data_IF_573121894301
#
_entry.id   IF_573121894301
#
_cell.length_a   1.000
_cell.length_b   1.000
_cell.length_c   1.000
_cell.angle_alpha   90.00
_cell.angle_beta   90.00
_cell.angle_gamma   90.00
#
_symmetry.space_group_name_H-M   'P 1'
#
loop_
_entity.id
_entity.type
_entity.pdbx_description
1 polymer ?
#
# COMPACT_ATOMS: atom_id res chain seq x y z
N UNK A 1 34.66 -36.05 22.89
CA UNK A 1 34.83 -35.63 24.43
C UNK A 1 36.20 -34.15 23.99
N UNK A 2 36.01 -33.10 24.24
CA UNK A 2 36.94 -32.30 24.54
C UNK A 2 35.71 -30.92 25.24
N UNK A 3 35.68 -30.68 26.45
CA UNK A 3 35.17 -29.58 26.98
C UNK A 3 35.92 -27.92 26.27
N UNK A 4 34.95 -26.77 26.15
CA UNK A 4 35.84 -25.79 26.68
C UNK A 4 34.55 -25.33 27.77
N UNK A 5 35.20 -24.76 28.84
CA UNK A 5 34.92 -23.87 30.14
C UNK A 5 35.87 -22.93 30.28
N UNK A 6 35.34 -22.28 31.32
CA UNK A 6 36.04 -21.30 31.54
C UNK A 6 36.02 -20.04 30.93
N UNK A 7 35.83 -18.42 31.34
CA UNK A 7 35.32 -17.98 32.37
C UNK A 7 34.56 -16.74 32.38
N UNK A 8 33.52 -16.42 33.39
CA UNK A 8 32.44 -14.94 33.19
C UNK A 8 33.04 -14.39 34.82
N UNK A 9 33.93 -13.39 34.15
CA UNK A 9 34.38 -12.42 35.49
C UNK A 9 33.71 -10.96 35.08
N UNK A 10 32.80 -11.08 36.74
CA UNK A 10 32.17 -9.75 36.37
C UNK A 10 32.92 -8.75 37.06
N UNK A 11 33.06 -7.28 36.63
CA UNK A 11 33.45 -5.88 37.06
C UNK A 11 32.50 -5.44 37.47
N UNK A 12 32.28 -4.79 38.78
CA UNK A 12 31.64 -3.61 39.63
C UNK A 12 32.02 -2.37 39.52
N UNK A 13 31.62 -1.34 38.07
CA UNK A 13 32.20 -0.32 38.18
C UNK A 13 31.07 0.67 39.17
N UNK A 14 31.73 1.07 39.80
CA UNK A 14 31.76 2.10 40.75
C UNK A 14 30.75 3.54 40.52
N UNK A 15 29.51 3.98 41.20
CA UNK A 15 28.82 4.84 40.90
C UNK A 15 28.64 5.72 41.37
N UNK A 16 29.44 6.90 40.98
CA UNK A 16 29.30 8.26 41.66
C UNK A 16 28.39 8.89 42.00
N UNK A 17 27.28 8.83 43.26
CA UNK A 17 26.67 9.76 43.78
C UNK A 17 27.20 11.35 43.94
N UNK A 18 26.68 12.65 43.45
CA UNK A 18 26.20 13.73 43.41
C UNK A 18 25.80 14.93 42.68
N UNK A 19 25.01 14.96 43.94
CA UNK A 19 23.58 16.10 42.98
C UNK A 19 24.19 17.22 42.89
N UNK A 20 24.11 18.24 41.81
CA UNK A 20 24.15 19.21 41.66
C UNK A 20 22.95 19.86 40.78
N UNK A 21 22.43 20.86 41.54
CA UNK A 21 20.82 21.51 41.23
C UNK A 21 21.83 22.20 39.34
N UNK A 22 21.29 22.04 38.25
CA UNK A 22 21.12 22.40 37.31
C UNK A 22 19.80 22.89 37.25
N UNK A 23 18.86 24.79 37.59
CA UNK A 23 17.85 24.60 36.85
C UNK A 23 17.57 24.17 35.38
N UNK A 24 16.46 23.52 35.13
CA UNK A 24 15.90 22.86 33.96
C UNK A 24 15.66 24.73 33.55
N UNK A 25 16.56 25.21 32.80
CA UNK A 25 16.07 26.28 31.68
C UNK A 25 14.58 25.89 31.05
N UNK A 26 13.91 26.77 31.19
CA UNK A 26 12.76 26.38 29.77
C UNK A 26 13.28 26.01 28.35
N UNK A 27 13.56 24.74 28.22
CA UNK A 27 14.13 24.13 26.72
C UNK A 27 12.37 25.33 26.31
N UNK A 28 13.20 25.88 25.48
CA UNK A 28 12.21 27.24 24.50
C UNK A 28 12.53 25.80 23.11
N UNK A 29 11.78 25.74 22.59
CA UNK A 29 11.37 24.78 21.30
C UNK A 29 12.50 24.95 20.77
N UNK A 30 13.02 23.83 20.32
CA UNK A 30 14.47 23.51 20.02
C UNK A 30 14.41 23.99 18.09
N UNK A 31 13.28 24.71 17.68
CA UNK A 31 12.21 25.08 16.36
C UNK A 31 12.43 26.64 16.27
N UNK A 32 12.67 27.22 15.37
CA UNK A 32 12.56 28.80 14.97
C UNK A 32 11.47 29.38 14.48
N UNK A 33 10.07 28.20 14.28
CA UNK A 33 9.10 28.48 13.90
C UNK A 33 8.11 26.98 13.39
N UNK A 34 6.81 27.24 13.35
CA UNK A 34 5.82 25.91 13.76
C UNK A 34 6.17 25.26 11.84
N UNK A 35 6.62 26.19 10.82
CA UNK A 35 6.99 25.13 9.73
C UNK A 35 8.24 24.24 9.90
N UNK A 36 9.20 25.07 10.41
CA UNK A 36 10.32 23.85 10.87
C UNK A 36 9.91 22.80 11.82
N UNK A 37 8.96 22.73 13.02
CA UNK A 37 8.59 21.98 13.09
C UNK A 37 8.23 20.92 13.00
N UNK A 38 6.94 21.15 11.95
CA UNK A 38 6.24 20.25 11.02
C UNK A 38 7.27 19.86 10.16
N UNK A 39 8.09 20.31 9.50
CA UNK A 39 8.23 19.62 8.77
C UNK A 39 9.94 18.91 9.24
N UNK A 40 9.96 19.04 10.85
CA UNK A 40 10.98 18.02 10.83
C UNK A 40 9.61 16.63 11.56
N UNK A 41 8.84 17.08 12.01
CA UNK A 41 7.76 15.96 12.00
C UNK A 41 7.54 14.82 10.95
N UNK A 42 7.35 15.94 9.50
CA UNK A 42 7.14 15.06 8.11
C UNK A 42 8.52 14.50 7.78
N UNK A 43 9.97 14.86 7.99
CA UNK A 43 11.00 14.29 7.91
C UNK A 43 10.89 12.84 8.78
N UNK A 44 10.49 12.66 10.02
CA UNK A 44 10.56 11.53 11.12
C UNK A 44 9.11 10.51 9.83
N UNK A 45 8.43 10.88 9.61
CA UNK A 45 7.56 9.96 8.74
C UNK A 45 8.03 9.62 7.90
N UNK A 46 8.73 10.13 6.61
CA UNK A 46 9.62 9.71 6.03
C UNK A 46 10.21 8.80 5.91
N UNK A 47 11.34 9.02 7.46
CA UNK A 47 11.94 7.93 7.36
C UNK A 47 11.61 7.08 7.76
N UNK A 48 10.34 7.14 8.62
CA UNK A 48 9.29 5.68 9.19
C UNK A 48 8.67 4.98 7.96
N UNK A 49 8.67 5.55 6.96
CA UNK A 49 7.67 5.01 5.48
C UNK A 49 9.31 4.01 4.90
N UNK A 50 10.38 4.63 4.91
CA UNK A 50 11.96 4.28 4.37
C UNK A 50 12.09 2.97 4.86
N UNK A 51 11.84 2.96 6.61
CA UNK A 51 11.85 1.82 7.03
C UNK A 51 10.73 0.62 6.92
N UNK A 52 9.26 1.21 6.58
CA UNK A 52 8.10 0.15 6.16
C UNK A 52 9.04 -0.27 4.88
N UNK A 53 9.65 0.54 3.82
CA UNK A 53 9.77 -0.50 2.88
C UNK A 53 11.31 -1.23 2.80
N UNK A 54 12.18 -0.96 3.69
CA UNK A 54 13.52 -1.80 4.29
C UNK A 54 13.00 -3.19 4.90
N UNK A 55 11.87 -2.88 5.78
CA UNK A 55 11.27 -4.05 6.43
C UNK A 55 10.60 -5.03 5.69
N UNK A 56 9.63 -4.52 4.14
CA UNK A 56 9.27 -5.38 3.37
C UNK A 56 9.95 -5.87 2.58
N UNK A 57 10.87 -5.58 1.96
CA UNK A 57 12.43 -6.18 1.84
C UNK A 57 13.20 -7.40 2.46
N UNK A 58 13.23 -7.10 4.01
CA UNK A 58 13.62 -8.11 4.71
C UNK A 58 12.85 -9.31 4.60
N UNK A 59 11.93 -8.76 5.31
CA UNK A 59 10.96 -10.08 5.17
C UNK A 59 10.69 -10.58 4.48
N UNK A 60 10.46 -10.36 2.95
CA UNK A 60 10.48 -11.24 1.83
C UNK A 60 11.94 -11.97 1.70
N UNK A 61 12.69 -11.59 2.03
CA UNK A 61 14.57 -12.53 1.68
C UNK A 61 13.99 -13.35 2.89
N UNK A 62 13.73 -13.27 4.28
CA UNK A 62 13.26 -14.45 5.06
C UNK A 62 12.85 -15.20 4.46
N UNK A 63 11.67 -14.59 3.58
CA UNK A 63 10.46 -15.93 3.65
C UNK A 63 11.00 -16.41 2.18
N UNK A 64 11.55 -16.17 1.20
CA UNK A 64 12.84 -16.71 0.46
C UNK A 64 13.77 -17.57 0.59
N UNK A 65 14.34 -17.03 1.89
CA UNK A 65 15.32 -17.87 2.75
C UNK A 65 14.82 -19.54 3.59
N UNK A 66 13.85 -19.07 4.40
CA UNK A 66 13.04 -20.18 4.08
C UNK A 66 12.46 -21.30 3.60
N UNK A 67 11.84 -20.91 2.30
CA UNK A 67 11.30 -21.46 1.02
C UNK A 67 12.24 -22.08 0.73
N UNK A 68 13.34 -21.76 0.62
CA UNK A 68 14.77 -22.68 0.01
C UNK A 68 15.07 -23.57 1.04
N UNK A 69 14.59 -23.77 1.94
CA UNK A 69 15.18 -24.86 3.05
C UNK A 69 13.76 -25.42 3.77
N UNK A 70 12.74 -26.57 2.83
CA UNK A 70 11.95 -26.83 3.31
C UNK A 70 11.84 -28.31 3.71
N UNK A 71 12.89 -28.95 4.22
CA UNK A 71 13.66 -29.82 4.99
C UNK A 71 14.00 -29.32 6.58
N UNK A 72 14.19 -28.28 6.62
CA UNK A 72 14.63 -27.24 8.09
C UNK A 72 13.35 -27.21 8.87
N UNK A 73 11.96 -26.69 8.24
CA UNK A 73 10.85 -25.68 8.35
C UNK A 73 10.03 -27.08 8.57
N UNK A 74 9.98 -28.46 8.06
CA UNK A 74 8.57 -29.60 8.07
C UNK A 74 7.96 -28.50 7.56
N UNK A 75 8.26 -28.00 6.40
CA UNK A 75 7.44 -27.50 5.53
C UNK A 75 6.30 -28.82 4.65
N UNK A 76 4.90 -28.57 5.25
CA UNK A 76 3.86 -29.80 4.50
C UNK A 76 4.01 -29.69 3.58
N UNK A 77 4.16 -30.98 2.72
CA UNK A 77 4.09 -31.44 0.77
C UNK A 77 3.00 -30.39 0.37
N UNK A 78 3.37 -29.53 -0.73
CA UNK A 78 2.58 -28.22 -1.34
C UNK A 78 1.29 -29.06 -1.59
N UNK A 79 0.09 -28.87 -0.56
CA UNK A 79 -1.05 -29.15 -0.29
C UNK A 79 -1.66 -28.30 -1.95
N UNK A 80 -2.20 -28.85 -2.64
CA UNK A 80 -3.05 -28.09 -3.86
C UNK A 80 -4.00 -26.32 -3.62
N UNK A 81 -4.44 -26.54 -1.82
CA UNK A 81 -4.99 -25.55 -1.43
C UNK A 81 -4.67 -24.85 0.13
N UNK A 82 -2.99 -24.91 0.21
CA UNK A 82 -2.74 -24.07 0.77
C UNK A 82 -2.01 -23.10 0.49
N UNK A 83 -3.19 -21.77 0.26
CA UNK A 83 -2.95 -20.53 -0.15
C UNK A 83 -1.87 -19.49 0.18
N UNK A 84 -1.20 -19.73 1.43
CA UNK A 84 -0.11 -19.42 2.05
C UNK A 84 1.29 -20.51 1.95
N UNK A 85 1.32 -21.70 1.68
CA UNK A 85 2.65 -22.34 1.73
C UNK A 85 3.89 -21.40 2.26
N UNK A 86 3.30 -20.72 3.57
CA UNK A 86 4.20 -20.19 4.97
C UNK A 86 4.75 -21.36 5.74
N UNK A 87 5.64 -21.57 6.66
CA UNK A 87 6.40 -22.53 7.22
C UNK A 87 5.34 -22.00 8.57
N UNK A 88 5.06 -22.82 9.36
CA UNK A 88 4.63 -22.30 10.48
C UNK A 88 5.43 -21.65 11.30
N UNK A 89 6.59 -22.33 11.63
CA UNK A 89 7.72 -21.67 12.35
C UNK A 89 8.12 -20.23 12.19
N UNK A 90 8.53 -20.08 10.88
CA UNK A 90 8.61 -18.72 10.16
C UNK A 90 7.40 -18.04 11.17
N UNK A 91 6.20 -18.14 10.96
CA UNK A 91 5.10 -17.08 11.27
C UNK A 91 5.00 -16.97 12.91
N UNK A 92 5.20 -18.63 13.68
CA UNK A 92 5.33 -18.19 14.62
C UNK A 92 6.41 -17.00 15.28
N UNK A 93 7.52 -17.26 15.17
CA UNK A 93 9.06 -16.54 15.07
C UNK A 93 9.12 -15.30 14.72
N UNK A 94 8.53 -14.62 13.65
CA UNK A 94 8.08 -13.67 13.66
C UNK A 94 7.09 -13.32 14.38
N UNK A 95 5.94 -13.36 14.16
CA UNK A 95 4.89 -13.13 15.45
C UNK A 95 5.35 -12.75 16.64
N UNK A 96 6.35 -13.43 17.54
CA UNK A 96 7.20 -13.37 18.46
C UNK A 96 8.11 -12.58 18.90
N UNK A 97 8.87 -12.84 17.79
CA UNK A 97 9.73 -11.51 18.18
C UNK A 97 8.82 -10.06 17.39
N UNK A 98 8.10 -9.87 16.93
CA UNK A 98 7.63 -8.99 16.12
C UNK A 98 6.35 -8.11 17.65
N UNK A 99 6.32 -9.10 18.64
CA UNK A 99 5.08 -8.73 19.50
C UNK A 99 3.37 -8.69 18.82
N UNK A 100 3.53 -9.95 17.97
CA UNK A 100 2.20 -9.12 17.31
C UNK A 100 1.25 -10.66 17.20
N UNK A 101 0.17 -10.31 16.82
CA UNK A 101 -0.84 -12.62 16.62
C UNK A 101 0.12 -12.98 15.37
N UNK A 102 0.11 -13.96 14.86
CA UNK A 102 0.37 -14.97 14.16
C UNK A 102 -0.33 -14.65 12.58
N UNK A 103 -1.99 -13.80 12.96
CA UNK A 103 -2.49 -13.91 11.75
C UNK A 103 -1.91 -12.39 10.98
N UNK A 104 -1.81 -11.43 11.65
CA UNK A 104 -1.07 -10.12 11.99
C UNK A 104 0.64 -10.69 10.97
N UNK A 105 1.46 -11.47 11.61
CA UNK A 105 2.71 -11.59 10.55
C UNK A 105 2.08 -12.63 9.60
N UNK A 106 1.68 -12.98 9.47
CA UNK A 106 1.18 -13.57 8.16
C UNK A 106 0.61 -12.47 7.03
N UNK A 107 -0.52 -11.93 7.38
CA UNK A 107 -0.68 -10.42 6.75
C UNK A 107 0.51 -10.09 6.33
N UNK A 108 1.69 -9.38 7.68
CA UNK A 108 3.03 -8.40 7.11
C UNK A 108 3.64 -9.30 5.69
N UNK A 109 3.53 -10.72 5.87
CA UNK A 109 4.46 -11.60 5.24
C UNK A 109 4.30 -11.24 3.61
N UNK A 110 2.94 -11.34 3.46
CA UNK A 110 1.89 -11.52 2.19
C UNK A 110 1.91 -10.00 1.70
N UNK A 111 1.92 -8.93 2.74
CA UNK A 111 2.03 -7.35 1.89
C UNK A 111 3.60 -7.24 1.74
N UNK A 112 4.59 -7.70 2.62
CA UNK A 112 5.68 -7.79 1.72
C UNK A 112 6.63 -8.28 0.45
N UNK A 113 5.82 -9.66 0.36
CA UNK A 113 5.80 -9.96 -1.10
C UNK A 113 5.17 -9.72 -2.32
N UNK A 114 3.77 -8.65 -1.38
CA UNK A 114 3.08 -7.98 -2.62
C UNK A 114 4.02 -6.67 -2.90
N UNK A 115 4.52 -6.35 -2.16
CA UNK A 115 4.92 -5.17 -2.56
C UNK A 115 6.79 -5.40 -3.48
N UNK A 116 7.20 -6.26 -3.09
CA UNK A 116 8.25 -6.63 -3.96
C UNK A 116 8.17 -7.07 -5.04
N UNK A 117 7.29 -8.20 -5.54
CA UNK A 117 7.12 -8.56 -6.38
C UNK A 117 5.67 -8.27 -7.59
N UNK A 118 4.98 -7.50 -6.86
CA UNK A 118 4.12 -7.11 -7.48
C UNK A 118 3.80 -5.25 -7.82
N UNK A 119 4.31 -4.74 -6.59
CA UNK A 119 4.30 -3.33 -6.47
C UNK A 119 5.75 -2.69 -6.41
N UNK A 120 6.67 -3.02 -7.00
CA UNK A 120 7.91 -2.23 -7.21
C UNK A 120 7.76 -0.54 -7.55
N UNK A 121 7.11 -0.14 -7.72
CA UNK A 121 6.74 1.37 -7.79
C UNK A 121 6.02 2.09 -6.53
N UNK A 122 5.01 1.26 -6.07
CA UNK A 122 4.64 1.25 -4.52
C UNK A 122 6.06 0.91 -3.62
N UNK A 123 6.70 0.12 -3.46
CA UNK A 123 7.97 0.05 -2.83
C UNK A 123 8.91 1.14 -3.09
N UNK A 124 8.94 1.45 -3.91
CA UNK A 124 10.24 2.56 -4.61
C UNK A 124 9.59 4.21 -4.21
N UNK A 125 8.18 4.36 -3.99
CA UNK A 125 7.85 5.61 -3.48
C UNK A 125 8.10 5.64 -1.74
N UNK A 126 7.39 4.11 -1.12
CA UNK A 126 7.90 4.22 0.29
C UNK A 126 9.27 4.12 0.65
N UNK A 127 10.00 3.77 -0.21
CA UNK A 127 11.29 3.80 -0.02
C UNK A 127 11.81 5.22 0.11
N UNK A 128 11.39 6.25 -0.76
CA UNK A 128 11.93 7.41 -0.76
C UNK A 128 10.98 8.13 -0.16
N UNK A 129 10.68 7.77 1.06
CA UNK A 129 9.78 8.69 2.10
C UNK A 129 8.44 9.66 1.68
N UNK A 130 8.24 9.52 0.09
CA UNK A 130 7.09 10.05 -0.51
C UNK A 130 5.70 9.54 -0.89
N UNK A 131 5.36 8.49 0.21
CA UNK A 131 3.83 8.27 0.40
C UNK A 131 4.05 7.68 2.09
N UNK A 132 3.43 7.17 2.61
CA UNK A 132 3.48 6.45 4.11
C UNK A 132 3.25 5.17 3.93
N UNK A 133 3.49 4.43 4.75
CA UNK A 133 2.98 2.74 4.32
C UNK A 133 1.63 2.66 4.55
N UNK A 134 0.46 3.62 5.14
CA UNK A 134 -0.93 3.51 4.89
C UNK A 134 -1.63 4.07 3.49
N UNK A 135 -0.57 4.71 2.73
CA UNK A 135 -1.13 4.90 1.41
C UNK A 135 -0.54 3.39 0.54
N UNK A 136 0.60 3.04 0.65
CA UNK A 136 0.53 1.98 0.18
C UNK A 136 0.03 0.69 0.57
N UNK A 137 -0.44 0.50 1.48
CA UNK A 137 -1.68 -0.39 1.90
C UNK A 137 -2.75 -0.12 0.75
N UNK A 138 -3.42 1.01 0.87
CA UNK A 138 -4.57 1.40 -0.25
C UNK A 138 -4.35 1.26 -1.34
N UNK A 139 -3.01 1.24 -1.71
CA UNK A 139 -2.61 0.97 -3.17
C UNK A 139 -2.96 -0.39 -3.47
N UNK A 140 -2.14 -1.43 -2.61
CA UNK A 140 -2.59 -2.84 -2.43
C UNK A 140 -3.83 -3.53 -2.40
N UNK A 141 -4.83 -2.95 -1.86
CA UNK A 141 -6.00 -3.31 -0.85
C UNK A 141 -6.47 -3.11 -2.59
N UNK A 142 -6.79 -1.75 -3.61
CA UNK A 142 -7.43 -1.81 -4.52
C UNK A 142 -6.93 -2.36 -5.31
N UNK A 143 -5.63 -3.15 -5.73
CA UNK A 143 -5.17 -3.64 -7.06
C UNK A 143 -5.24 -5.10 -7.10
N UNK A 144 -5.46 -5.59 -5.67
CA UNK A 144 -5.26 -6.98 -5.16
C UNK A 144 -6.82 -7.65 -6.15
N UNK A 145 -6.40 -9.13 -6.61
CA UNK A 145 -6.91 -9.68 -7.71
C UNK A 145 -6.94 -9.28 -9.05
N UNK A 146 -6.59 -8.35 -9.48
CA UNK A 146 -6.24 -7.28 -10.80
C UNK A 146 -5.21 -8.24 -11.58
N UNK A 147 -5.08 -8.49 -12.57
CA UNK A 147 -4.29 -8.95 -13.62
C UNK A 147 -2.97 -8.08 -13.74
N UNK A 148 -2.05 -8.51 -13.80
CA UNK A 148 -0.57 -7.95 -14.00
C UNK A 148 -0.61 -6.07 -14.70
N UNK A 149 -1.18 -6.62 -15.69
CA UNK A 149 -1.19 -5.24 -17.08
C UNK A 149 -2.33 -3.88 -15.63
N UNK A 150 -3.70 -4.35 -15.61
CA UNK A 150 -4.55 -3.77 -14.86
C UNK A 150 -4.11 -3.37 -13.51
N UNK A 151 -3.39 -4.25 -13.00
CA UNK A 151 -2.55 -3.70 -11.71
C UNK A 151 -1.51 -2.47 -11.64
N UNK A 152 -0.47 -2.61 -12.95
CA UNK A 152 0.30 -1.67 -12.97
C UNK A 152 0.26 -0.17 -13.32
N UNK A 153 -1.10 -0.57 -14.19
CA UNK A 153 -1.78 0.95 -14.79
C UNK A 153 -2.33 1.14 -13.36
N UNK A 154 -3.35 0.64 -12.46
CA UNK A 154 -3.82 1.44 -11.04
C UNK A 154 -3.09 1.90 -10.77
N UNK A 155 -1.92 1.05 -10.20
CA UNK A 155 -0.57 1.21 -9.15
C UNK A 155 -0.35 2.86 -9.85
N UNK A 156 0.55 2.97 -11.10
CA UNK A 156 0.75 4.05 -11.62
C UNK A 156 0.22 5.34 -11.21
N UNK A 157 -1.47 5.31 -11.43
CA UNK A 157 -2.25 6.05 -11.45
C UNK A 157 -2.32 6.76 -9.84
N UNK A 158 -2.38 5.89 -9.18
CA UNK A 158 -3.10 5.85 -7.89
C UNK A 158 -1.37 6.61 -6.88
N UNK A 159 -0.37 6.52 -7.20
CA UNK A 159 1.40 7.07 -6.88
C UNK A 159 0.99 8.60 -6.73
N UNK A 160 0.30 9.24 -8.30
CA UNK A 160 0.13 10.10 -8.98
C UNK A 160 -0.53 11.38 -7.61
N UNK A 161 -1.25 10.44 -6.93
CA UNK A 161 -2.46 11.18 -6.48
C UNK A 161 -1.81 10.88 -5.43
N UNK A 162 -1.50 9.82 -4.39
CA UNK A 162 -0.71 9.55 -3.12
C UNK A 162 0.17 10.55 -2.65
N UNK A 163 0.87 11.08 -3.36
CA UNK A 163 2.27 12.25 -3.15
C UNK A 163 1.10 13.84 -2.41
N UNK A 164 0.35 13.89 -2.86
CA UNK A 164 -0.24 15.13 -2.50
C UNK A 164 -1.73 14.64 -1.65
N UNK A 165 -1.94 13.60 -1.36
CA UNK A 165 -3.49 13.78 -0.80
C UNK A 165 -3.43 12.34 0.25
N UNK A 166 -3.94 12.76 1.64
CA UNK A 166 -4.45 12.21 2.71
C UNK A 166 -4.84 10.05 2.19
N UNK A 167 -4.43 8.95 2.92
CA UNK A 167 -4.99 7.67 2.54
C UNK A 167 -6.22 7.49 2.17
N UNK A 168 -7.17 8.69 2.94
CA UNK A 168 -8.78 8.40 2.93
C UNK A 168 -9.08 8.65 1.44
N UNK A 169 -8.26 9.83 1.21
CA UNK A 169 -8.90 10.53 -0.04
C UNK A 169 -8.38 9.82 -1.49
N UNK A 170 -7.23 8.93 -1.24
CA UNK A 170 -6.25 8.27 -2.09
C UNK A 170 -7.66 7.08 -2.47
N UNK A 171 -8.25 6.67 -1.15
CA UNK A 171 -9.01 5.38 -1.37
C UNK A 171 -10.24 5.76 -2.19
N UNK A 172 -10.84 7.47 -2.34
CA UNK A 172 -12.17 7.92 -2.87
C UNK A 172 -11.66 8.01 -4.58
N UNK A 173 -10.32 8.02 -4.70
CA UNK A 173 -9.63 8.17 -5.97
C UNK A 173 -9.76 6.86 -6.59
N UNK A 174 -9.59 5.27 -5.78
CA UNK A 174 -8.85 4.50 -5.94
C UNK A 174 -10.23 3.82 -6.49
N UNK A 175 -11.28 3.76 -5.38
CA UNK A 175 -12.79 3.74 -5.60
C UNK A 175 -13.07 3.51 -6.87
N UNK A 176 -13.02 5.38 -7.34
CA UNK A 176 -13.72 6.05 -8.86
C UNK A 176 -13.06 5.27 -9.92
N UNK A 177 -11.57 5.10 -9.77
CA UNK A 177 -10.54 4.36 -10.98
C UNK A 177 -10.98 2.77 -11.16
N UNK A 178 -11.82 2.10 -10.27
CA UNK A 178 -11.64 0.76 -10.23
C UNK A 178 -13.35 0.98 -10.79
N UNK A 179 -14.08 1.38 -10.30
CA UNK A 179 -15.49 1.67 -11.12
C UNK A 179 -15.77 1.70 -12.65
N UNK A 180 -14.58 2.73 -12.79
CA UNK A 180 -14.41 3.12 -14.91
C UNK A 180 -14.21 2.14 -15.53
N UNK A 181 -13.41 1.17 -14.74
CA UNK A 181 -12.78 0.10 -15.45
C UNK A 181 -13.71 -0.96 -15.08
N UNK A 182 -14.47 -1.65 -13.93
CA UNK A 182 -15.06 -2.13 -14.21
C UNK A 182 -16.54 -2.49 -14.92
N UNK A 183 -16.63 -0.96 -15.12
CA UNK A 183 -17.62 -0.73 -15.84
C UNK A 183 -17.57 -1.90 -17.41
N UNK A 184 -18.30 -2.34 -17.71
CA UNK A 184 -18.80 -3.48 -18.97
C UNK A 184 -18.11 -1.81 -20.00
N UNK A 185 -17.44 -2.00 -21.14
CA UNK A 185 -17.13 -1.28 -22.05
C UNK A 185 -18.54 -1.47 -23.32
N UNK A 186 -19.55 -0.46 -22.59
CA UNK A 186 -20.61 -0.08 -23.98
C UNK A 186 -19.45 0.40 -24.95
N UNK A 187 -18.88 0.07 -25.63
CA UNK A 187 -18.80 -0.19 -26.84
C UNK A 187 -19.85 1.11 -27.90
N UNK A 188 -19.43 1.98 -28.29
CA UNK A 188 -20.01 2.89 -29.02
C UNK A 188 -20.84 2.51 -29.73
N UNK A 189 -22.30 2.96 -29.91
CA UNK A 189 -22.97 3.05 -30.86
C UNK A 189 -23.20 4.22 -31.30
N UNK A 190 -22.24 4.63 -32.58
CA UNK A 190 -22.26 6.25 -33.46
C UNK A 190 -23.62 6.18 -33.53
N UNK A 191 -24.02 7.14 -32.83
CA UNK A 191 -25.22 7.70 -32.91
C UNK A 191 -25.31 8.33 -34.98
N UNK A 192 -25.42 7.16 -35.52
CA UNK A 192 -25.71 7.96 -37.11
C UNK A 192 -27.20 8.92 -37.61
N UNK A 193 -26.80 9.98 -37.71
CA UNK A 193 -27.99 10.92 -37.68
C UNK A 193 -27.96 10.47 -39.50
N UNK A 194 -29.06 9.39 -39.72
CA UNK A 194 -28.97 8.97 -40.77
C UNK A 194 -30.38 10.05 -41.36
N UNK A 195 -29.88 10.95 -42.24
CA UNK A 195 -30.98 11.26 -42.77
C UNK A 195 -31.70 10.70 -43.93
N UNK A 196 -33.18 10.43 -43.58
CA UNK A 196 -33.77 10.02 -44.66
C UNK A 196 -34.71 10.51 -44.92
N UNK A 197 -34.70 11.63 -46.01
CA UNK A 197 -34.98 12.08 -46.19
C UNK A 197 -35.84 11.46 -47.88
N UNK A 198 -36.86 10.96 -47.26
CA UNK A 198 -37.85 10.09 -48.38
C UNK A 198 -39.23 10.24 -47.68
N UNK A 199 -39.93 11.26 -47.43
CA UNK A 199 -41.67 10.92 -48.45
C UNK A 199 -42.38 12.69 -48.91
N UNK A 200 -42.03 12.38 -50.51
CA UNK A 200 -42.24 14.11 -51.16
C UNK A 200 -43.85 13.52 -51.03
N UNK A 201 -44.51 14.39 -50.93
CA UNK A 201 -45.88 15.27 -51.80
C UNK A 201 -47.14 14.81 -51.62
N UNK A 202 -48.22 14.82 -51.03
CA UNK A 202 -49.07 15.49 -51.78
C UNK A 202 -49.58 16.83 -51.27
N UNK A 203 -48.69 17.58 -52.64
CA UNK A 203 -49.80 19.00 -52.81
C UNK A 203 -51.17 18.80 -53.28
N UNK A 204 -52.11 19.34 -52.49
CA UNK A 204 -52.82 19.89 -53.37
C UNK A 204 -54.01 20.83 -52.46
N UNK A 205 -53.98 21.87 -52.96
CA UNK A 205 -55.26 22.91 -52.67
C UNK A 205 -56.16 23.40 -51.37
N UNK A 206 -55.97 24.71 -51.01
CA UNK A 206 -56.87 25.26 -50.74
C UNK A 206 -58.07 25.76 -51.26
N UNK A 207 -59.36 25.28 -51.30
CA UNK A 207 -60.46 26.58 -51.61
C UNK A 207 -60.99 26.79 -50.11
N UNK A 208 -61.06 28.55 -49.89
CA UNK A 208 -62.07 29.43 -49.77
C UNK A 208 -63.54 28.94 -49.65
N UNK A 209 -64.09 29.22 -48.47
CA UNK A 209 -65.51 29.13 -48.13
C UNK A 209 -66.23 29.26 -46.30
N UNK A 210 -65.93 30.22 -46.31
CA UNK A 210 -67.44 30.92 -44.98
C UNK A 210 -68.56 30.45 -45.71
N UNK A 211 -69.38 29.56 -44.57
CA UNK A 211 -71.02 30.75 -44.81
C UNK A 211 -71.07 30.46 -43.02
N UNK A 212 -71.89 31.62 -42.58
CA UNK A 212 -72.51 31.93 -41.30
C UNK A 212 -73.79 30.76 -41.48
N UNK A 213 -74.06 30.49 -40.01
CA UNK A 213 -75.31 30.65 -39.70
C UNK A 213 -75.55 31.18 -38.10
#
# INVERSE_FOLDING_TARGET
MRSNKVLVTRGLADVPDRSARGAVAPRGSGFANLTEAVDAVAAVDALLASLAASRAVLMESVREWVADRPEQFGAPEPEADDVAGLAPELVEQLARALRVPEGSAVALIEESRALVHEHPRTLAALRGGHISHAHAQTILGYTDGLRRANRVALETRLLKHARTTTPGELSLVALTERERRLRPENRAEPRVVAAARTRRQRVSASPTGRPTR
#
